data_IF_400549598157
#
_entry.id   IF_400549598157
#
_cell.length_a   1.000
_cell.length_b   1.000
_cell.length_c   1.000
_cell.angle_alpha   90.00
_cell.angle_beta   90.00
_cell.angle_gamma   90.00
#
_symmetry.space_group_name_H-M   'P 1'
#
loop_
_entity.id
_entity.type
_entity.pdbx_description
1 polymer ?
#
# COMPACT_ATOMS: atom_id res chain seq x y z
N UNK A 1 15.88 4.33 7.35
CA UNK A 1 15.13 4.49 5.79
C UNK A 1 16.33 4.35 4.72
N UNK A 2 16.00 3.74 4.14
CA UNK A 2 16.75 4.02 2.77
C UNK A 2 15.82 3.72 1.45
N UNK A 3 16.68 4.45 0.50
CA UNK A 3 15.65 4.49 -1.26
C UNK A 3 16.47 4.09 -2.45
N UNK A 4 16.27 4.09 -3.32
CA UNK A 4 16.85 3.29 -4.59
C UNK A 4 15.98 3.65 -5.09
N UNK A 5 16.21 3.56 -6.70
CA UNK A 5 15.07 3.54 -7.97
C UNK A 5 15.81 2.32 -9.26
N UNK A 6 15.11 0.83 -8.87
CA UNK A 6 14.98 -0.13 -9.79
C UNK A 6 14.07 0.64 -11.17
N UNK A 7 15.08 -0.08 -12.26
CA UNK A 7 14.47 -0.10 -13.90
C UNK A 7 13.19 -0.42 -13.91
N UNK A 8 13.00 -1.77 -13.47
CA UNK A 8 11.42 -2.23 -13.67
C UNK A 8 10.32 -1.25 -12.50
N UNK A 9 10.42 -1.64 -10.86
CA UNK A 9 9.88 -1.27 -9.92
C UNK A 9 9.54 0.39 -9.60
N UNK A 10 10.54 1.43 -10.32
CA UNK A 10 10.77 2.49 -10.21
C UNK A 10 11.15 3.11 -8.44
N UNK A 11 10.40 3.65 -7.32
CA UNK A 11 11.09 3.93 -6.61
C UNK A 11 10.52 2.52 -5.24
N UNK A 12 12.09 2.10 -4.80
CA UNK A 12 11.74 0.82 -3.49
C UNK A 12 12.32 1.77 -2.70
N UNK A 13 11.94 1.41 -1.14
CA UNK A 13 12.07 1.77 -0.33
C UNK A 13 12.67 0.36 0.60
N UNK A 14 13.97 0.38 1.24
CA UNK A 14 14.44 -0.43 1.73
C UNK A 14 14.76 0.15 3.46
N UNK A 15 14.92 -1.04 4.43
CA UNK A 15 14.96 -0.41 5.81
C UNK A 15 14.45 -0.17 6.80
N UNK A 16 13.17 0.28 5.75
CA UNK A 16 12.40 0.82 6.99
C UNK A 16 12.12 0.66 8.68
N UNK A 17 12.18 1.63 9.11
CA UNK A 17 11.94 1.94 11.07
C UNK A 17 11.22 3.00 11.23
N UNK A 18 10.49 2.43 12.17
CA UNK A 18 10.18 3.57 13.08
C UNK A 18 10.51 3.72 14.34
N UNK A 19 10.65 4.70 14.40
CA UNK A 19 11.54 5.32 16.28
C UNK A 19 10.33 6.18 17.55
N UNK A 20 9.39 5.44 17.70
CA UNK A 20 8.62 6.67 18.40
C UNK A 20 9.41 7.17 19.41
N UNK A 21 8.87 8.61 20.16
CA UNK A 21 9.63 9.10 20.44
C UNK A 21 10.17 8.82 22.31
N UNK A 22 11.48 8.82 22.48
CA UNK A 22 12.06 8.55 23.24
C UNK A 22 12.57 6.69 23.28
N UNK A 23 11.95 6.33 22.32
CA UNK A 23 12.03 5.17 22.26
C UNK A 23 13.32 4.19 20.97
N UNK A 24 13.73 2.88 20.91
CA UNK A 24 14.23 2.54 20.21
C UNK A 24 14.15 2.64 19.11
N UNK A 25 14.38 2.53 17.67
CA UNK A 25 13.71 2.48 16.40
C UNK A 25 13.80 1.33 16.11
N UNK A 26 12.65 0.54 15.81
CA UNK A 26 12.28 -1.24 15.58
C UNK A 26 12.08 -0.98 13.70
N UNK A 27 12.65 -1.65 13.65
CA UNK A 27 12.54 -2.65 12.24
C UNK A 27 10.98 -3.33 12.04
N UNK A 28 10.61 -2.37 10.52
CA UNK A 28 8.91 -2.66 10.52
C UNK A 28 9.04 -3.23 9.29
N UNK A 29 9.46 -2.91 8.00
CA UNK A 29 10.01 -3.26 6.10
C UNK A 29 11.45 -3.53 5.72
N UNK A 30 12.12 -4.76 5.45
CA UNK A 30 12.76 -4.92 4.79
C UNK A 30 13.00 -4.30 3.45
N UNK A 31 11.66 -4.12 2.53
CA UNK A 31 11.79 -3.36 1.44
C UNK A 31 10.19 -3.83 1.49
N UNK A 32 9.79 -2.03 0.44
CA UNK A 32 8.71 -1.94 -0.05
C UNK A 32 8.59 -1.55 -1.58
N UNK A 33 7.62 -1.82 -2.49
CA UNK A 33 7.77 -1.77 -3.44
C UNK A 33 6.70 -1.82 -4.25
N UNK A 34 5.85 -1.65 -5.60
CA UNK A 34 5.19 -2.18 -6.41
C UNK A 34 5.75 -3.26 -7.36
N UNK A 35 4.79 -4.40 -7.38
CA UNK A 35 5.23 -5.68 -7.51
C UNK A 35 4.44 -5.76 -8.82
N UNK A 36 3.21 -5.04 -8.90
CA UNK A 36 3.01 -5.34 -10.41
C UNK A 36 1.84 -3.71 -10.54
N UNK A 37 1.49 -3.53 -11.97
CA UNK A 37 0.58 -2.68 -12.21
C UNK A 37 -0.13 -3.27 -13.52
N UNK A 38 -1.56 -3.76 -13.34
CA UNK A 38 -1.85 -4.65 -14.61
C UNK A 38 -3.30 -3.54 -14.90
N UNK A 39 -3.33 -3.33 -16.71
CA UNK A 39 -3.86 -2.18 -16.86
C UNK A 39 -5.40 -2.51 -17.91
N UNK A 40 -6.20 -3.63 -18.05
CA UNK A 40 -7.04 -4.28 -18.59
C UNK A 40 -7.86 -3.54 -18.88
N UNK A 41 -8.52 -3.00 -20.31
CA UNK A 41 -10.08 -2.44 -20.69
C UNK A 41 -11.00 -3.86 -21.11
N UNK A 42 -11.75 -3.09 -20.33
CA UNK A 42 -13.29 -3.76 -20.85
C UNK A 42 -13.38 -4.36 -21.65
N UNK A 43 -13.48 -3.74 -23.01
CA UNK A 43 -13.29 -4.51 -24.34
C UNK A 43 -12.57 -5.94 -24.46
N UNK A 44 -11.82 -6.06 -23.52
CA UNK A 44 -11.35 -7.13 -23.90
C UNK A 44 -9.78 -7.23 -24.63
N UNK A 45 -9.73 -6.07 -25.61
CA UNK A 45 -8.71 -6.34 -26.91
C UNK A 45 -7.63 -5.90 -26.29
N UNK A 46 -7.75 -5.26 -24.77
CA UNK A 46 -6.12 -4.73 -24.81
C UNK A 46 -5.60 -5.01 -22.63
N UNK A 47 -4.69 -5.55 -22.64
CA UNK A 47 -4.54 -5.43 -20.84
C UNK A 47 -2.68 -4.86 -21.25
N UNK A 48 -2.23 -4.44 -20.20
CA UNK A 48 -0.65 -4.48 -19.97
C UNK A 48 -0.29 -4.13 -18.88
N UNK A 49 0.71 -5.23 -18.96
CA UNK A 49 1.89 -5.44 -17.31
C UNK A 49 2.84 -4.47 -17.36
N UNK A 50 2.38 -3.25 -16.65
CA UNK A 50 2.72 -1.78 -16.68
C UNK A 50 4.59 -2.15 -16.14
N UNK A 51 4.88 -2.32 -14.87
CA UNK A 51 6.24 -2.64 -14.39
C UNK A 51 7.12 -3.68 -15.12
N UNK A 52 6.27 -4.45 -15.48
CA UNK A 52 7.57 -6.01 -16.11
C UNK A 52 7.81 -5.81 -17.63
N UNK A 53 6.84 -5.19 -17.94
CA UNK A 53 6.45 -4.58 -19.78
C UNK A 53 7.56 -3.34 -20.01
N UNK A 54 7.46 -2.19 -19.29
CA UNK A 54 7.69 -0.84 -19.48
C UNK A 54 8.98 0.02 -18.79
N UNK A 55 8.68 -0.70 -17.22
CA UNK A 55 9.49 -0.30 -15.99
C UNK A 55 8.78 1.01 -15.76
N UNK A 56 8.82 1.37 -14.18
CA UNK A 56 8.18 2.43 -13.38
C UNK A 56 9.47 3.37 -13.38
N UNK A 57 10.59 2.62 -13.45
CA UNK A 57 11.90 3.15 -13.50
C UNK A 57 12.73 3.30 -14.79
N UNK A 58 14.35 3.93 -14.80
CA UNK A 58 14.70 4.14 -16.55
C UNK A 58 14.45 5.12 -17.05
N UNK A 59 13.48 4.93 -18.40
CA UNK A 59 13.31 5.81 -19.39
C UNK A 59 12.14 6.45 -19.28
N UNK A 60 11.57 5.77 -18.07
CA UNK A 60 9.79 6.47 -17.82
C UNK A 60 9.84 6.75 -16.54
N UNK A 61 10.59 7.23 -16.09
CA UNK A 61 11.11 7.99 -14.76
C UNK A 61 11.64 9.33 -15.12
N UNK A 62 9.96 10.16 -14.92
CA UNK A 62 10.31 11.70 -15.04
C UNK A 62 11.22 12.39 -14.27
N UNK A 63 12.11 13.49 -14.80
CA UNK A 63 12.72 14.40 -13.50
C UNK A 63 11.11 14.89 -13.61
N UNK A 64 11.32 15.64 -11.62
CA UNK A 64 10.23 16.60 -11.48
C UNK A 64 11.06 18.15 -11.38
N UNK A 65 9.89 19.25 -11.68
CA UNK A 65 10.06 20.17 -11.01
C UNK A 65 9.83 20.59 -9.96
N UNK A 66 10.25 21.89 -9.43
CA UNK A 66 9.66 22.28 -8.08
C UNK A 66 8.40 22.74 -8.18
N UNK A 67 7.79 22.76 -8.96
CA UNK A 67 6.14 23.12 -9.21
C UNK A 67 5.54 21.69 -8.44
N UNK A 68 5.86 20.14 -8.96
CA UNK A 68 5.71 19.15 -9.15
C UNK A 68 6.12 18.67 -7.20
N UNK A 69 7.26 19.14 -7.17
CA UNK A 69 7.62 19.13 -5.57
C UNK A 69 8.04 20.06 -4.95
N UNK A 70 6.77 20.51 -4.40
CA UNK A 70 7.15 21.79 -2.96
C UNK A 70 8.41 21.57 -2.15
N UNK A 71 8.84 20.43 -1.71
CA UNK A 71 9.81 19.95 -1.09
C UNK A 71 10.93 20.00 -1.40
N UNK A 72 12.02 18.84 -1.13
CA UNK A 72 12.93 18.71 -1.70
C UNK A 72 12.82 17.71 -2.73
N UNK A 73 13.76 17.98 -4.00
CA UNK A 73 14.41 17.29 -4.79
C UNK A 73 15.31 16.38 -4.74
N UNK A 74 15.45 15.50 -4.89
CA UNK A 74 16.83 14.43 -4.81
C UNK A 74 16.75 13.95 -6.42
N UNK A 75 18.26 13.81 -6.71
CA UNK A 75 18.82 14.20 -7.83
C UNK A 75 19.39 12.42 -7.50
N UNK A 76 18.65 11.32 -8.40
CA UNK A 76 19.71 9.72 -8.90
C UNK A 76 19.58 9.93 -9.99
N UNK A 77 20.91 8.90 -10.18
CA UNK A 77 21.68 8.19 -10.97
C UNK A 77 20.42 7.26 -11.47
N UNK A 78 19.77 7.60 -12.74
CA UNK A 78 18.46 6.55 -12.88
C UNK A 78 19.16 5.62 -13.91
N UNK A 79 19.18 4.00 -13.04
CA UNK A 79 19.78 3.31 -13.91
C UNK A 79 18.93 2.76 -15.41
N UNK A 80 19.92 1.87 -16.62
CA UNK A 80 19.56 1.78 -17.69
C UNK A 80 18.20 0.48 -17.60
N UNK A 81 17.29 0.72 -18.65
CA UNK A 81 16.24 -0.21 -18.73
C UNK A 81 16.54 -1.00 -20.31
N UNK A 82 16.94 -2.44 -19.94
CA UNK A 82 17.17 -3.40 -20.93
C UNK A 82 18.60 -2.89 -21.12
N UNK A 83 18.63 -2.66 -22.78
CA UNK A 83 19.55 -2.56 -23.75
C UNK A 83 19.51 -1.02 -24.39
N UNK A 84 18.67 -0.37 -23.40
CA UNK A 84 18.23 1.86 -23.40
C UNK A 84 19.16 1.84 -22.63
N UNK A 85 20.06 2.89 -22.57
CA UNK A 85 20.83 3.83 -21.98
C UNK A 85 19.83 5.21 -21.98
N UNK A 86 19.57 4.83 -20.54
CA UNK A 86 18.56 6.23 -19.81
C UNK A 86 19.66 7.35 -19.30
N UNK A 87 20.17 7.93 -20.46
CA UNK A 87 21.21 9.28 -20.17
C UNK A 87 22.06 8.62 -20.11
N UNK A 88 23.77 9.91 -19.98
CA UNK A 88 25.22 9.54 -19.97
C UNK A 88 25.45 9.06 -18.55
N UNK A 89 24.43 8.37 -17.55
CA UNK A 89 24.95 7.96 -16.34
C UNK A 89 24.46 9.77 -15.55
N UNK A 90 24.04 10.40 -15.89
CA UNK A 90 23.56 11.84 -15.02
C UNK A 90 22.78 11.34 -14.11
N UNK A 91 22.77 12.21 -12.91
CA UNK A 91 22.52 12.10 -11.87
C UNK A 91 20.99 12.84 -12.72
N UNK A 92 19.48 12.39 -12.38
CA UNK A 92 18.01 13.55 -12.36
C UNK A 92 17.29 13.78 -11.16
N UNK A 93 16.98 14.60 -11.14
CA UNK A 93 16.16 15.22 -10.02
C UNK A 93 14.47 14.31 -10.29
N UNK A 94 14.45 13.40 -9.79
CA UNK A 94 13.53 12.64 -9.48
C UNK A 94 12.59 11.56 -8.37
N UNK A 95 12.96 12.15 -7.10
CA UNK A 95 12.26 11.87 -6.08
C UNK A 95 12.26 12.70 -5.33
N UNK A 96 10.83 13.71 -4.82
CA UNK A 96 10.26 14.07 -4.22
C UNK A 96 10.16 13.97 -2.67
N UNK A 97 10.97 14.79 -1.54
CA UNK A 97 10.59 14.83 -0.22
C UNK A 97 10.42 15.90 0.28
N UNK A 98 8.96 15.61 0.97
CA UNK A 98 8.41 16.74 1.52
C UNK A 98 8.05 16.32 2.85
N UNK A 99 7.75 17.69 3.60
CA UNK A 99 7.03 17.13 5.10
C UNK A 99 5.64 17.92 4.65
N UNK A 100 4.41 17.23 5.12
CA UNK A 100 3.14 17.88 5.13
C UNK A 100 2.66 17.99 6.02
N UNK A 101 1.73 18.46 6.39
CA UNK A 101 0.37 19.22 7.46
C UNK A 101 -0.15 17.80 7.02
N UNK A 102 -0.21 16.76 8.57
CA UNK A 102 -1.32 15.64 8.43
C UNK A 102 -2.69 15.77 9.31
N UNK A 103 -2.60 17.14 9.34
CA UNK A 103 -4.14 17.94 9.97
C UNK A 103 -3.87 17.78 11.74
N UNK A 104 -5.14 17.00 12.19
CA UNK A 104 -5.48 17.22 13.89
C UNK A 104 -4.98 15.37 14.20
N UNK A 105 -3.51 15.70 14.88
CA UNK A 105 -3.34 14.40 15.52
C UNK A 105 -4.07 13.84 16.64
N UNK A 106 -4.99 14.35 17.76
CA UNK A 106 -5.51 14.67 18.66
C UNK A 106 -6.37 15.41 19.09
N UNK A 107 -7.80 15.14 19.63
CA UNK A 107 -8.20 16.27 20.49
C UNK A 107 -8.94 15.05 21.46
N UNK A 108 -8.91 16.00 22.58
CA UNK A 108 -9.68 15.23 23.92
C UNK A 108 -10.06 16.47 24.72
N UNK A 109 -11.04 16.64 25.39
CA UNK A 109 -11.55 17.40 26.19
C UNK A 109 -12.49 17.07 27.14
N UNK A 110 -11.81 17.33 28.68
CA UNK A 110 -12.36 16.61 30.28
C UNK A 110 -12.51 17.90 30.78
N UNK A 111 -13.35 18.05 31.59
CA UNK A 111 -13.51 19.12 32.69
C UNK A 111 -13.10 20.77 32.19
N UNK A 112 -13.59 20.90 30.86
CA UNK A 112 -13.65 22.44 30.51
C UNK A 112 -11.97 22.70 29.60
N UNK A 113 -11.00 21.55 29.72
CA UNK A 113 -10.01 21.99 28.78
C UNK A 113 -9.43 20.46 27.84
N UNK A 114 -9.10 22.02 26.37
CA UNK A 114 -8.74 20.76 25.86
C UNK A 114 -7.59 20.71 25.57
N UNK A 115 -7.22 19.45 25.10
CA UNK A 115 -6.44 19.07 24.75
C UNK A 115 -5.73 18.37 23.49
N UNK A 116 -5.35 18.99 22.34
CA UNK A 116 -5.31 19.17 20.98
C UNK A 116 -3.72 19.67 20.47
N UNK A 117 -3.27 18.29 19.40
CA UNK A 117 -2.04 18.74 18.11
C UNK A 117 -2.36 18.57 17.16
N UNK A 118 -1.91 19.18 16.45
CA UNK A 118 -1.21 18.76 14.85
C UNK A 118 -0.26 17.80 14.67
N UNK A 119 0.02 16.94 13.45
CA UNK A 119 0.26 16.08 13.06
C UNK A 119 1.58 16.24 11.67
N UNK A 120 2.90 16.07 11.35
CA UNK A 120 3.45 16.25 10.36
C UNK A 120 3.42 14.68 10.01
N UNK A 121 3.25 14.97 8.54
CA UNK A 121 3.53 13.51 7.86
C UNK A 121 5.04 13.71 6.59
N UNK A 122 5.60 12.62 6.69
CA UNK A 122 7.10 12.54 5.26
C UNK A 122 6.33 11.74 3.99
N UNK A 123 6.35 12.45 3.28
CA UNK A 123 5.73 11.79 1.78
C UNK A 123 7.25 11.96 1.00
N UNK A 124 7.09 10.62 0.44
CA UNK A 124 8.34 10.44 -0.67
C UNK A 124 7.86 10.18 -1.88
N UNK A 125 7.66 10.86 -3.23
CA UNK A 125 7.04 10.40 -4.60
C UNK A 125 8.00 10.35 -5.78
N UNK A 126 7.52 9.61 -6.83
CA UNK A 126 8.13 9.87 -8.14
C UNK A 126 6.95 9.80 -9.01
N UNK A 127 7.28 10.04 -10.16
CA UNK A 127 6.54 10.15 -10.98
C UNK A 127 6.72 9.17 -12.56
N UNK A 128 6.07 8.31 -12.71
CA UNK A 128 6.75 7.55 -14.12
C UNK A 128 5.43 7.74 -15.30
N UNK A 129 6.08 7.93 -16.50
CA UNK A 129 5.14 7.69 -17.61
C UNK A 129 5.10 6.60 -18.64
N UNK A 130 3.83 6.62 -19.03
CA UNK A 130 3.77 4.83 -19.34
C UNK A 130 2.60 5.13 -20.46
N UNK A 131 3.48 5.19 -21.57
CA UNK A 131 2.13 5.22 -22.53
C UNK A 131 1.65 6.87 -22.81
N UNK A 132 -0.14 6.76 -22.09
CA UNK A 132 -0.74 8.19 -22.23
C UNK A 132 -0.75 8.25 -20.71
N UNK A 133 -0.80 7.41 -19.34
CA UNK A 133 -0.71 7.64 -18.42
C UNK A 133 -0.23 8.11 -18.05
N UNK A 134 0.18 8.71 -16.85
CA UNK A 134 1.38 9.06 -15.84
C UNK A 134 0.99 8.86 -14.44
N UNK A 135 1.60 8.23 -13.71
CA UNK A 135 1.91 7.84 -12.57
C UNK A 135 2.13 7.99 -11.53
N UNK A 136 2.16 8.58 -10.51
CA UNK A 136 2.76 8.96 -9.02
C UNK A 136 2.87 7.83 -8.39
N UNK A 137 3.78 7.39 -7.89
CA UNK A 137 3.99 6.50 -6.63
C UNK A 137 4.24 7.22 -5.74
N UNK A 138 3.61 6.86 -4.38
CA UNK A 138 3.60 7.79 -2.96
C UNK A 138 3.84 6.82 -1.79
N UNK A 139 4.91 6.85 -1.05
CA UNK A 139 4.41 6.25 0.01
C UNK A 139 4.71 7.86 1.41
N UNK A 140 3.41 7.97 2.03
CA UNK A 140 3.05 9.12 3.34
C UNK A 140 3.50 7.80 4.66
N UNK A 141 4.60 8.54 5.13
CA UNK A 141 4.77 8.09 6.80
C UNK A 141 4.11 8.99 7.64
N UNK A 142 3.44 8.70 9.09
CA UNK A 142 2.73 9.80 9.69
C UNK A 142 3.75 9.41 10.93
N UNK A 143 3.75 10.39 11.63
CA UNK A 143 4.37 10.52 13.15
C UNK A 143 3.79 9.76 14.07
N UNK A 144 2.27 9.07 13.81
CA UNK A 144 1.99 7.99 14.70
C UNK A 144 2.49 6.59 14.52
N UNK A 145 3.46 6.49 13.41
CA UNK A 145 4.07 5.36 12.43
C UNK A 145 3.20 4.70 11.68
N UNK A 146 2.15 5.25 10.79
CA UNK A 146 1.32 4.78 9.77
C UNK A 146 2.26 4.60 8.83
N UNK A 147 1.59 4.28 7.91
CA UNK A 147 3.07 3.99 6.43
C UNK A 147 1.01 3.50 5.19
N UNK A 148 1.51 4.82 4.29
CA UNK A 148 0.61 5.04 3.37
C UNK A 148 0.96 4.98 1.86
N UNK A 149 1.05 3.84 1.42
CA UNK A 149 1.52 3.47 -0.04
C UNK A 149 0.38 3.71 -1.24
N UNK A 150 0.62 4.42 -1.76
CA UNK A 150 -0.60 5.08 -2.65
C UNK A 150 0.19 4.91 -4.52
N UNK A 151 -0.95 5.20 -5.07
CA UNK A 151 -0.24 4.98 -6.73
C UNK A 151 -1.64 6.43 -6.95
N UNK A 152 -1.12 7.38 -7.82
CA UNK A 152 -1.74 8.23 -8.26
C UNK A 152 -2.10 8.26 -9.46
N UNK A 153 -2.93 8.12 -10.86
CA UNK A 153 -2.97 7.98 -11.82
C UNK A 153 -3.24 9.70 -12.37
N UNK A 154 -2.61 9.64 -13.68
CA UNK A 154 -3.42 11.76 -14.47
C UNK A 154 -3.05 10.82 -15.91
N UNK A 155 -2.94 11.76 -16.45
CA UNK A 155 -1.91 11.70 -17.96
C UNK A 155 -3.72 12.43 -18.99
N UNK A 156 -3.51 11.38 -20.06
CA UNK A 156 -4.57 11.35 -20.93
C UNK A 156 -4.85 9.93 -21.04
N UNK A 157 -6.83 10.14 -21.58
CA UNK A 157 -7.61 9.25 -22.01
C UNK A 157 -6.45 8.35 -23.16
N UNK A 158 -6.45 7.30 -23.17
CA UNK A 158 -5.85 6.33 -24.81
C UNK A 158 -6.53 6.87 -25.93
N UNK A 159 -5.89 7.79 -26.70
CA UNK A 159 -6.61 7.84 -27.73
C UNK A 159 -6.83 6.69 -28.76
N UNK A 160 -6.33 5.09 -28.64
CA UNK A 160 -6.20 4.37 -29.20
C UNK A 160 -7.50 3.59 -28.75
N UNK A 161 -7.87 3.76 -27.34
CA UNK A 161 -8.34 2.57 -26.65
C UNK A 161 -10.24 3.09 -26.54
N UNK A 162 -10.65 3.52 -28.00
CA UNK A 162 -11.99 4.05 -27.75
C UNK A 162 -13.50 2.68 -28.11
N UNK A 163 -14.54 2.65 -27.86
CA UNK A 163 -15.44 1.65 -28.62
C UNK A 163 -16.89 1.99 -28.73
N UNK A 164 -17.21 1.38 -29.83
CA UNK A 164 -18.36 1.76 -30.31
C UNK A 164 -19.51 0.81 -29.14
N UNK A 165 -19.25 0.47 -28.43
CA UNK A 165 -20.15 -0.58 -27.47
C UNK A 165 -20.64 0.00 -26.40
N UNK A 166 -21.62 0.72 -26.40
CA UNK A 166 -21.96 1.49 -24.92
C UNK A 166 -21.65 0.55 -23.20
N UNK A 167 -21.58 -0.91 -23.38
CA UNK A 167 -21.70 -1.21 -22.47
C UNK A 167 -20.04 -1.19 -21.60
N UNK A 168 -19.22 -0.73 -22.61
CA UNK A 168 -17.82 -1.55 -22.43
C UNK A 168 -17.06 0.11 -22.52
N UNK A 169 -17.30 0.92 -22.06
CA UNK A 169 -16.71 2.35 -22.90
C UNK A 169 -18.48 3.62 -22.19
N UNK A 170 -17.41 4.70 -21.86
CA UNK A 170 -18.78 6.20 -21.44
C UNK A 170 -18.16 7.17 -22.53
N UNK A 171 -19.49 7.79 -23.01
CA UNK A 171 -19.33 8.54 -23.92
C UNK A 171 -18.76 9.94 -23.27
N UNK A 172 -17.73 10.62 -23.89
CA UNK A 172 -17.00 11.66 -23.86
C UNK A 172 -16.97 12.61 -24.71
N UNK A 173 -17.09 13.83 -24.52
CA UNK A 173 -17.15 14.70 -25.79
C UNK A 173 -18.45 15.11 -26.48
N UNK A 174 -18.25 16.47 -27.41
CA UNK A 174 -19.44 16.19 -27.66
C UNK A 174 -20.47 15.24 -28.70
N UNK A 175 -22.03 15.42 -28.31
CA UNK A 175 -22.75 14.24 -29.46
C UNK A 175 -22.43 13.03 -28.75
N UNK A 176 -21.68 12.58 -27.64
CA UNK A 176 -21.56 11.36 -27.01
C UNK A 176 -21.03 10.16 -27.84
N UNK A 177 -20.68 10.22 -29.06
CA UNK A 177 -20.31 8.91 -29.69
C UNK A 177 -18.72 8.59 -29.24
N UNK A 178 -18.14 9.61 -29.04
CA UNK A 178 -16.75 9.46 -28.87
C UNK A 178 -16.68 8.53 -27.02
N UNK A 179 -16.65 7.17 -27.22
CA UNK A 179 -16.40 6.31 -25.76
C UNK A 179 -14.96 6.12 -25.50
N UNK A 180 -14.55 6.84 -24.59
CA UNK A 180 -13.52 6.30 -23.94
C UNK A 180 -13.63 4.75 -23.21
N UNK A 181 -12.78 3.58 -23.72
CA UNK A 181 -12.81 2.33 -23.09
C UNK A 181 -12.81 2.57 -21.31
N UNK A 182 -14.15 2.01 -20.86
CA UNK A 182 -13.64 1.21 -19.26
C UNK A 182 -12.69 0.37 -19.14
N UNK A 183 -12.07 0.45 -18.29
CA UNK A 183 -10.67 -0.44 -17.44
C UNK A 183 -10.47 -0.29 -16.06
N UNK A 184 -9.45 -1.03 -15.77
CA UNK A 184 -8.72 -1.03 -14.22
C UNK A 184 -7.60 -0.79 -13.98
N UNK A 185 -6.78 0.00 -12.98
CA UNK A 185 -5.69 0.08 -12.48
C UNK A 185 -5.40 -0.96 -11.38
N UNK A 186 -5.19 -2.23 -11.92
CA UNK A 186 -4.91 -3.15 -10.54
C UNK A 186 -3.47 -3.78 -10.33
N UNK A 187 -3.47 -2.60 -9.24
CA UNK A 187 -2.19 -2.45 -8.67
C UNK A 187 -1.79 -3.31 -7.58
N UNK A 188 -0.33 -3.97 -7.35
CA UNK A 188 0.05 -4.98 -6.09
C UNK A 188 1.33 -4.38 -5.61
N UNK A 189 1.03 -4.24 -4.48
CA UNK A 189 2.50 -3.76 -3.34
C UNK A 189 3.14 -4.87 -2.87
N UNK A 190 4.34 -5.10 -3.03
CA UNK A 190 4.82 -5.95 -1.84
C UNK A 190 5.75 -5.89 -1.19
N UNK A 191 5.51 -6.21 0.05
CA UNK A 191 6.06 -5.89 1.55
C UNK A 191 6.67 -7.00 2.07
N UNK A 192 7.76 -7.01 2.04
CA UNK A 192 8.69 -7.57 3.06
C UNK A 192 8.90 -7.38 4.13
N UNK A 193 8.54 -7.94 5.02
CA UNK A 193 8.39 -7.45 6.57
C UNK A 193 9.46 -7.79 7.63
N UNK A 194 9.89 -6.79 7.76
CA UNK A 194 11.19 -7.07 9.00
C UNK A 194 10.65 -6.74 10.70
N UNK A 195 9.94 -6.89 11.09
CA UNK A 195 9.54 -6.45 11.95
C UNK A 195 9.87 -7.17 13.50
N UNK A 196 10.47 -6.68 13.99
CA UNK A 196 11.99 -6.80 15.12
C UNK A 196 13.09 -7.91 14.60
N UNK A 197 13.26 -7.46 13.19
CA UNK A 197 14.58 -8.48 12.00
C UNK A 197 13.59 -9.35 10.99
N UNK A 198 14.33 -10.01 10.40
CA UNK A 198 13.92 -11.14 9.33
C UNK A 198 13.34 -12.52 10.42
N UNK A 199 12.67 -12.83 10.10
CA UNK A 199 12.16 -14.23 10.43
C UNK A 199 11.20 -14.00 12.00
N UNK A 200 10.80 -14.94 12.37
CA UNK A 200 9.77 -15.23 13.84
C UNK A 200 8.72 -14.07 13.57
N UNK A 201 7.95 -13.82 12.24
CA UNK A 201 6.89 -12.97 11.81
C UNK A 201 5.79 -14.41 12.14
N UNK A 202 4.50 -13.68 12.35
CA UNK A 202 3.10 -14.53 12.39
C UNK A 202 1.95 -13.51 11.50
N UNK A 203 1.44 -14.12 10.67
CA UNK A 203 0.15 -13.64 10.09
C UNK A 203 -1.11 -13.84 11.11
N UNK A 204 -2.05 -12.98 11.35
CA UNK A 204 -3.19 -13.18 12.13
C UNK A 204 -4.30 -12.27 11.21
N UNK A 205 -5.65 -13.05 10.94
CA UNK A 205 -7.08 -12.53 10.67
C UNK A 205 -7.30 -12.25 11.86
N UNK A 206 -8.15 -11.22 11.59
CA UNK A 206 -9.43 -10.77 12.61
C UNK A 206 -10.44 -11.08 11.69
N UNK A 207 -11.22 -11.42 12.33
CA UNK A 207 -13.08 -11.72 12.44
C UNK A 207 -13.38 -10.84 13.20
N UNK A 208 -15.01 -10.12 12.80
CA UNK A 208 -15.81 -9.96 13.93
C UNK A 208 -17.37 -10.50 13.20
N UNK A 209 -17.75 -11.49 13.67
CA UNK A 209 -19.11 -12.16 13.32
C UNK A 209 -20.12 -11.60 14.30
N UNK A 210 -21.31 -11.16 13.73
CA UNK A 210 -23.25 -11.19 14.72
C UNK A 210 -22.97 -12.87 15.12
N UNK A 211 -23.00 -12.62 16.36
CA UNK A 211 -23.76 -13.94 16.89
C UNK A 211 -24.97 -14.38 16.61
N UNK A 212 -26.20 -13.04 16.09
CA UNK A 212 -27.66 -13.37 16.20
C UNK A 212 -28.46 -12.81 17.31
N UNK A 213 -27.51 -12.62 18.51
CA UNK A 213 -27.73 -12.22 19.55
C UNK A 213 -28.01 -10.34 20.01
N UNK A 214 -28.96 -10.51 20.64
CA UNK A 214 -28.80 -8.68 20.90
C UNK A 214 -28.86 -8.38 22.46
N UNK A 215 -28.07 -7.93 22.91
CA UNK A 215 -27.66 -7.43 24.40
C UNK A 215 -29.44 -6.41 24.85
N UNK A 216 -28.72 -5.79 25.82
CA UNK A 216 -29.76 -4.61 25.72
C UNK A 216 -29.77 -3.04 25.45
N UNK A 217 -28.80 -3.17 24.69
CA UNK A 217 -28.98 -1.80 24.07
C UNK A 217 -28.17 -2.19 21.97
N UNK A 218 -28.00 -3.46 21.54
CA UNK A 218 -27.35 -3.56 20.58
C UNK A 218 -26.57 -4.79 20.29
N UNK A 219 -26.58 -5.59 19.03
CA UNK A 219 -26.44 -6.57 18.59
C UNK A 219 -24.71 -7.04 19.38
N UNK A 220 -25.02 -8.57 19.51
CA UNK A 220 -23.71 -8.81 20.20
C UNK A 220 -22.91 -9.34 18.81
N UNK A 221 -21.46 -9.69 19.23
CA UNK A 221 -20.09 -9.33 17.65
C UNK A 221 -19.16 -10.46 18.69
N UNK A 222 -19.14 -11.48 17.84
CA UNK A 222 -17.95 -12.38 18.20
C UNK A 222 -16.55 -11.73 17.21
N UNK A 223 -15.26 -11.62 18.17
CA UNK A 223 -14.03 -11.28 17.24
C UNK A 223 -13.46 -12.46 17.76
N UNK A 224 -12.75 -12.55 16.44
CA UNK A 224 -11.98 -13.94 16.78
C UNK A 224 -10.37 -13.61 16.12
N UNK A 225 -9.20 -14.02 16.41
CA UNK A 225 -8.11 -13.79 15.65
C UNK A 225 -7.44 -15.16 15.11
N UNK A 226 -7.23 -15.41 14.26
CA UNK A 226 -6.96 -16.72 13.81
C UNK A 226 -5.77 -16.63 13.13
N UNK A 227 -4.80 -17.52 13.38
CA UNK A 227 -3.55 -17.29 12.76
C UNK A 227 -3.77 -18.17 11.62
N UNK A 228 -2.31 -17.30 10.89
CA UNK A 228 -2.45 -18.01 8.82
C UNK A 228 -1.26 -18.80 9.06
N UNK A 229 -1.28 -20.02 9.26
CA UNK A 229 0.47 -20.68 8.96
C UNK A 229 1.06 -20.69 8.04
N UNK A 230 0.85 -20.73 6.96
CA UNK A 230 1.21 -21.17 5.83
C UNK A 230 0.58 -20.31 4.81
N UNK A 231 1.54 -19.80 3.56
CA UNK A 231 0.93 -18.77 2.38
C UNK A 231 -0.33 -19.48 2.23
N UNK A 232 -0.50 -18.40 1.47
CA UNK A 232 -1.87 -17.98 1.07
C UNK A 232 -3.03 -16.86 0.29
N UNK A 233 -4.05 -16.90 -0.54
CA UNK A 233 -4.16 -15.33 -0.92
C UNK A 233 -5.65 -15.41 0.32
N UNK A 234 -6.01 -14.46 0.37
CA UNK A 234 -6.92 -14.14 1.27
C UNK A 234 -7.84 -12.97 0.69
N UNK A 235 -9.14 -12.83 1.11
CA UNK A 235 -10.26 -12.11 0.57
C UNK A 235 -10.74 -10.70 1.52
N UNK A 236 -11.09 -10.05 1.11
CA UNK A 236 -11.79 -9.15 2.33
C UNK A 236 -13.10 -9.38 2.21
N UNK A 237 -13.74 -9.41 3.91
CA UNK A 237 -14.93 -9.87 4.25
C UNK A 237 -15.53 -8.45 5.45
N UNK A 238 -16.57 -7.73 5.37
CA UNK A 238 -16.98 -7.24 6.44
C UNK A 238 -16.54 -7.21 8.21
N UNK A 239 -16.01 -6.66 8.38
CA UNK A 239 -14.93 -6.13 9.47
C UNK A 239 -13.89 -7.15 9.87
N UNK A 240 -13.09 -8.08 8.29
CA UNK A 240 -11.81 -8.64 8.31
C UNK A 240 -10.93 -7.84 8.08
N UNK A 241 -9.90 -7.93 9.13
CA UNK A 241 -8.96 -7.46 8.82
C UNK A 241 -7.56 -8.32 8.93
N UNK A 242 -6.12 -7.68 8.46
CA UNK A 242 -4.87 -8.78 8.95
C UNK A 242 -3.80 -8.20 9.47
N UNK A 243 -2.98 -8.74 10.59
CA UNK A 243 -1.53 -8.20 10.85
C UNK A 243 -0.53 -8.92 10.68
N UNK A 244 1.04 -8.26 10.70
CA UNK A 244 1.98 -9.15 10.80
C UNK A 244 2.09 -8.91 12.06
N UNK A 245 2.42 -9.62 12.96
CA UNK A 245 2.93 -9.84 14.45
C UNK A 245 4.28 -10.02 14.40
N UNK A 246 5.24 -10.19 15.35
CA UNK A 246 6.42 -10.46 16.36
C UNK A 246 6.06 -10.91 17.89
N UNK A 247 5.78 -12.10 17.80
CA UNK A 247 5.50 -12.75 19.24
C UNK A 247 6.81 -12.72 20.00
N UNK A 248 7.96 -12.64 19.77
CA UNK A 248 9.00 -12.59 20.77
C UNK A 248 9.62 -11.03 20.56
N UNK A 249 8.71 -9.87 20.25
CA UNK A 249 8.76 -8.58 20.49
C UNK A 249 7.74 -8.07 21.03
N UNK A 250 7.67 -7.58 22.41
CA UNK A 250 6.57 -7.18 23.07
C UNK A 250 6.69 -5.62 23.59
N UNK A 251 5.61 -4.94 23.26
CA UNK A 251 5.52 -3.62 23.95
C UNK A 251 5.72 -3.72 25.35
N UNK A 252 5.20 -2.65 26.13
CA UNK A 252 5.37 -2.46 27.80
C UNK A 252 4.10 -2.60 27.94
N UNK A 253 3.34 -3.36 27.87
CA UNK A 253 1.78 -3.94 27.90
C UNK A 253 1.86 -5.56 27.99
N UNK A 254 3.07 -5.45 27.25
CA UNK A 254 3.36 -7.30 26.87
C UNK A 254 2.60 -7.85 25.64
N UNK A 255 2.07 -6.68 25.17
CA UNK A 255 1.61 -7.02 23.78
C UNK A 255 2.31 -7.87 22.80
N UNK A 256 2.45 -8.34 21.85
CA UNK A 256 2.95 -8.87 20.77
C UNK A 256 3.05 -7.52 19.38
N UNK A 257 4.59 -6.84 19.16
CA UNK A 257 4.29 -5.60 18.16
C UNK A 257 4.17 -6.30 17.04
N UNK A 258 3.04 -5.68 16.31
CA UNK A 258 2.18 -5.86 15.20
C UNK A 258 2.14 -4.22 14.14
N UNK A 259 1.91 -4.62 13.04
CA UNK A 259 1.45 -3.75 11.62
C UNK A 259 -0.16 -4.66 11.06
N UNK A 260 -1.12 -3.72 11.36
CA UNK A 260 -2.12 -3.63 10.74
C UNK A 260 -2.41 -3.65 9.07
N UNK A 261 -2.77 -4.47 8.33
CA UNK A 261 -3.07 -4.19 6.90
C UNK A 261 -4.39 -3.09 6.55
N UNK A 262 -5.01 -2.68 6.48
CA UNK A 262 -6.40 -1.64 6.04
C UNK A 262 -6.36 -1.32 4.60
N UNK A 263 -6.98 -2.05 4.22
CA UNK A 263 -7.18 -1.89 2.57
C UNK A 263 -7.96 -0.41 2.00
N UNK A 264 -9.19 -0.17 3.12
CA UNK A 264 -9.71 1.23 2.64
C UNK A 264 -10.50 0.26 1.70
N UNK A 265 -11.49 1.41 0.65
CA UNK A 265 -12.09 1.29 -0.46
C UNK A 265 -11.41 0.49 -1.82
N UNK A 266 -11.50 -0.10 -1.93
CA UNK A 266 -11.02 -0.85 -3.47
C UNK A 266 -12.02 -1.94 -4.18
N UNK A 267 -11.66 -1.36 -5.51
CA UNK A 267 -12.41 -2.39 -6.47
C UNK A 267 -11.89 -4.20 -6.22
N UNK A 268 -12.60 -5.10 -6.78
CA UNK A 268 -12.07 -6.48 -7.19
C UNK A 268 -11.04 -6.07 -8.33
N UNK A 269 -9.83 -6.99 -7.24
CA UNK A 269 -8.17 -7.32 -8.39
C UNK A 269 -8.18 -8.74 -8.76
N UNK A 270 -8.78 -9.18 -10.38
CA UNK A 270 -8.47 -10.06 -10.98
C UNK A 270 -7.32 -9.77 -11.61
N UNK A 271 -6.27 -11.24 -12.21
CA UNK A 271 -5.24 -11.11 -12.68
C UNK A 271 -5.96 -11.12 -13.88
N UNK A 272 -4.90 -10.66 -15.14
CA UNK A 272 -5.84 -10.66 -16.24
C UNK A 272 -4.77 -10.77 -17.28
N UNK A 273 -3.29 -11.17 -17.26
CA UNK A 273 -2.28 -11.36 -17.75
C UNK A 273 -1.59 -12.52 -17.98
N UNK A 274 -1.47 -13.32 -16.07
CA UNK A 274 -0.69 -14.84 -15.25
C UNK A 274 -1.52 -16.08 -16.60
N UNK A 275 -0.12 -16.41 -17.23
CA UNK A 275 -0.86 -17.28 -18.23
C UNK A 275 -0.60 -18.64 -17.60
N UNK A 276 -1.50 -18.87 -16.66
CA UNK A 276 -2.06 -19.73 -15.86
C UNK A 276 -3.08 -19.88 -15.05
N UNK A 277 -3.19 -18.41 -14.47
CA UNK A 277 -4.03 -17.86 -13.18
C UNK A 277 -5.17 -16.87 -13.78
N UNK A 278 -5.62 -17.12 -14.51
CA UNK A 278 -6.18 -15.90 -15.40
C UNK A 278 -8.17 -15.80 -14.55
N UNK A 279 -8.17 -14.68 -14.38
CA UNK A 279 -9.22 -14.62 -13.79
C UNK A 279 -9.27 -15.03 -11.88
N UNK A 280 -7.95 -15.53 -11.54
CA UNK A 280 -7.63 -15.67 -9.92
C UNK A 280 -7.49 -14.29 -9.22
N UNK A 281 -8.09 -14.25 -8.31
CA UNK A 281 -8.53 -12.67 -7.02
C UNK A 281 -7.74 -12.47 -6.27
N UNK A 282 -7.26 -11.98 -5.52
CA UNK A 282 -7.19 -11.92 -3.97
C UNK A 282 -6.92 -10.44 -3.34
N UNK A 283 -7.50 -10.36 -2.33
CA UNK A 283 -6.90 -8.70 -1.62
C UNK A 283 -5.39 -8.70 -0.80
N UNK A 284 -5.17 -9.69 -0.03
CA UNK A 284 -3.91 -9.50 0.19
C UNK A 284 -3.71 -11.23 0.03
N UNK A 285 -2.07 -11.00 -0.44
CA UNK A 285 -1.28 -12.96 -0.26
C UNK A 285 -0.15 -12.61 0.72
N UNK A 286 -0.04 -13.94 1.64
CA UNK A 286 0.97 -13.96 2.24
C UNK A 286 1.88 -15.25 1.43
N UNK A 287 2.97 -14.58 1.23
CA UNK A 287 4.29 -16.02 1.22
C UNK A 287 5.88 -15.94 2.00
N UNK A 288 6.49 -17.33 2.29
CA UNK A 288 7.74 -16.88 2.53
C UNK A 288 8.76 -16.63 2.02
N UNK A 289 8.97 -15.30 2.40
CA UNK A 289 10.01 -14.99 1.67
C UNK A 289 11.01 -15.26 0.69
N UNK A 290 11.24 -14.92 -0.43
CA UNK A 290 12.00 -15.97 -1.68
C UNK A 290 13.17 -14.72 -2.63
N UNK A 291 13.90 -14.96 -2.64
CA UNK A 291 14.53 -14.14 -3.47
C UNK A 291 14.27 -14.44 -5.45
N UNK A 292 13.41 -15.03 -5.66
CA UNK A 292 12.57 -14.79 -6.82
C UNK A 292 11.53 -14.27 -7.04
N UNK A 293 10.49 -13.99 -6.04
CA UNK A 293 9.40 -13.68 -5.63
C UNK A 293 9.39 -12.19 -5.90
N UNK A 294 9.50 -11.95 -7.05
CA UNK A 294 9.52 -10.27 -7.07
C UNK A 294 8.55 -9.60 -7.90
N UNK A 295 8.06 -9.69 -8.93
CA UNK A 295 6.50 -9.52 -9.51
C UNK A 295 5.58 -10.34 -9.42
N UNK A 296 4.34 -8.94 -9.08
CA UNK A 296 2.88 -10.52 -8.90
C UNK A 296 2.19 -11.02 -9.77
N UNK A 297 3.01 -10.76 -11.39
CA UNK A 297 2.65 -11.28 -12.08
C UNK A 297 3.56 -11.03 -13.47
N UNK A 298 3.79 -11.72 -14.22
CA UNK A 298 4.50 -11.88 -15.38
C UNK A 298 5.94 -11.97 -14.92
N UNK A 299 6.37 -12.73 -13.77
CA UNK A 299 7.28 -13.21 -13.27
C UNK A 299 8.12 -13.94 -14.07
N UNK A 300 9.22 -13.37 -14.46
CA UNK A 300 10.36 -14.13 -15.41
C UNK A 300 11.10 -14.88 -14.41
N UNK A 301 11.27 -15.32 -13.42
CA UNK A 301 12.53 -16.17 -12.32
C UNK A 301 11.15 -17.54 -12.35
N UNK A 302 12.38 -18.56 -13.33
CA UNK A 302 11.51 -20.06 -13.27
C UNK A 302 11.38 -20.60 -11.80
N UNK A 303 12.56 -20.44 -10.97
CA UNK A 303 12.14 -21.10 -9.70
C UNK A 303 11.22 -20.63 -8.46
N UNK A 304 10.02 -19.37 -9.01
CA UNK A 304 9.29 -19.49 -8.00
C UNK A 304 7.92 -19.45 -9.39
N UNK A 305 7.77 -19.34 -10.25
CA UNK A 305 6.48 -19.28 -11.09
C UNK A 305 6.28 -18.09 -11.36
N UNK A 306 5.43 -18.03 -12.48
CA UNK A 306 4.89 -16.45 -12.68
C UNK A 306 4.60 -15.07 -11.99
N UNK A 307 3.65 -15.94 -10.71
CA UNK A 307 2.92 -14.54 -10.01
C UNK A 307 2.44 -15.37 -8.62
N UNK A 308 1.78 -14.66 -7.90
CA UNK A 308 1.29 -14.70 -6.75
C UNK A 308 0.66 -15.90 -6.13
N UNK A 309 -0.37 -16.41 -6.83
CA UNK A 309 -0.81 -18.01 -7.20
C UNK A 309 0.33 -19.08 -7.20
N UNK A 310 1.40 -18.91 -8.18
CA UNK A 310 2.54 -19.92 -8.06
C UNK A 310 3.16 -19.69 -6.60
N UNK A 311 3.61 -18.30 -6.11
CA UNK A 311 4.17 -18.41 -4.90
C UNK A 311 3.87 -18.63 -3.66
N UNK A 312 2.23 -18.95 -3.45
CA UNK A 312 1.63 -19.79 -2.31
C UNK A 312 1.42 -20.76 -2.58
N UNK A 313 1.69 -21.44 -3.29
CA UNK A 313 0.88 -23.27 -4.20
C UNK A 313 1.23 -23.91 -3.19
N UNK A 314 2.62 -24.20 -3.00
CA UNK A 314 3.61 -25.03 -1.76
C UNK A 314 2.80 -24.70 -0.03
N UNK A 315 1.99 -23.90 -0.27
CA UNK A 315 1.81 -23.67 1.19
C UNK A 315 2.55 -23.66 2.36
N UNK A 316 3.66 -23.75 1.83
CA UNK A 316 5.13 -23.03 3.20
C UNK A 316 4.71 -22.47 4.38
N UNK A 317 5.24 -23.29 5.84
CA UNK A 317 5.28 -22.63 6.63
C UNK A 317 5.90 -21.07 6.73
N UNK A 318 4.85 -19.81 7.32
CA UNK A 318 5.54 -18.13 7.22
C UNK A 318 6.46 -18.06 8.34
N UNK A 319 7.19 -17.40 8.23
CA UNK A 319 8.17 -17.17 9.34
C UNK A 319 9.03 -15.70 8.79
N UNK A 320 9.24 -15.86 7.84
CA UNK A 320 9.92 -14.43 7.06
C UNK A 320 8.65 -14.33 5.87
N UNK A 321 7.87 -13.29 6.63
CA UNK A 321 6.30 -12.73 5.66
C UNK A 321 6.97 -11.73 4.72
N UNK A 322 6.59 -12.13 3.46
CA UNK A 322 6.06 -10.88 2.22
C UNK A 322 4.63 -11.01 2.09
N UNK A 323 4.24 -9.54 2.23
CA UNK A 323 3.06 -9.45 1.83
C UNK A 323 2.75 -8.98 0.67
N UNK A 324 1.50 -9.47 0.06
CA UNK A 324 1.21 -8.99 -1.06
C UNK A 324 -0.11 -8.38 -1.30
N UNK A 325 -0.08 -6.87 -1.63
CA UNK A 325 -1.50 -6.07 -1.14
C UNK A 325 -1.61 -5.48 -2.40
N UNK A 326 -3.05 -6.20 -2.98
CA UNK A 326 -3.91 -6.18 -4.16
C UNK A 326 -4.89 -4.83 -4.17
N UNK A 327 -4.83 -4.18 -4.59
CA UNK A 327 -5.98 -2.62 -4.78
C UNK A 327 -5.99 -2.34 -6.49
N UNK A 328 -7.56 -2.84 -6.53
CA UNK A 328 -7.91 -2.07 -8.30
C UNK A 328 -8.47 -0.96 -8.07
N UNK A 329 -9.14 -0.17 -8.61
CA UNK A 329 -9.78 0.80 -9.27
C UNK A 329 -10.10 0.58 -11.00
N UNK A 330 -11.27 0.70 -10.81
CA UNK A 330 -12.73 0.15 -11.58
C UNK A 330 -12.54 2.09 -12.37
N UNK A 331 -12.38 2.28 -13.78
CA UNK A 331 -12.29 3.75 -14.25
C UNK A 331 -13.47 3.83 -15.45
N UNK A 332 -14.33 4.18 -15.10
CA UNK A 332 -15.35 4.77 -16.15
C UNK A 332 -14.82 5.73 -16.51
N UNK A 333 -14.70 6.41 -17.71
CA UNK A 333 -14.01 7.75 -18.03
C UNK A 333 -15.11 8.75 -17.86
N UNK A 334 -14.86 9.91 -17.45
CA UNK A 334 -15.90 10.87 -17.68
C UNK A 334 -15.62 11.88 -18.13
N UNK A 335 -16.38 13.26 -18.61
CA UNK A 335 -16.06 14.04 -19.23
C UNK A 335 -14.99 15.05 -18.70
N UNK A 336 -14.34 15.05 -17.56
CA UNK A 336 -13.56 15.61 -16.69
C UNK A 336 -12.27 14.91 -17.00
N UNK A 337 -12.11 13.55 -17.13
CA UNK A 337 -11.35 13.00 -17.07
C UNK A 337 -10.46 13.34 -19.17
N UNK A 338 -10.71 14.28 -20.03
CA UNK A 338 -9.97 14.82 -21.08
C UNK A 338 -9.12 15.33 -20.78
N UNK A 339 -8.05 15.39 -21.85
CA UNK A 339 -6.95 15.92 -21.45
C UNK A 339 -6.78 17.40 -20.76
N UNK A 340 -5.55 17.36 -19.37
CA UNK A 340 -5.15 16.49 -18.61
C UNK A 340 -6.35 15.58 -17.75
N UNK A 341 -5.95 14.34 -17.26
CA UNK A 341 -7.15 13.58 -16.79
C UNK A 341 -6.88 14.30 -15.03
N UNK A 342 -7.41 14.52 -13.85
CA UNK A 342 -7.25 14.49 -12.75
C UNK A 342 -6.74 13.25 -12.06
N UNK A 343 -6.03 13.97 -10.57
CA UNK A 343 -5.40 12.78 -10.24
C UNK A 343 -6.34 11.79 -9.69
N UNK A 344 -5.94 10.33 -9.99
CA UNK A 344 -7.03 9.81 -9.13
C UNK A 344 -5.89 9.00 -8.37
N UNK A 345 -6.60 8.49 -6.84
CA UNK A 345 -5.67 7.60 -5.79
C UNK A 345 -6.30 6.20 -5.60
N UNK A 346 -5.38 5.69 -5.74
CA UNK A 346 -5.53 4.12 -4.67
C UNK A 346 -4.81 3.52 -3.54
N UNK A 347 -4.54 2.79 -3.02
CA UNK A 347 -3.86 2.50 -2.30
C UNK A 347 -4.24 1.68 -0.79
N UNK A 348 -3.25 1.58 0.10
CA UNK A 348 -4.11 0.98 1.46
C UNK A 348 -3.11 1.43 3.05
N UNK A 349 -3.25 1.71 3.80
CA UNK A 349 -2.86 2.16 5.10
C UNK A 349 -2.30 0.48 5.94
N UNK A 350 -0.45 0.86 6.24
CA UNK A 350 -0.39 -0.68 7.12
C UNK A 350 -0.32 0.39 8.67
N UNK A 351 -1.26 0.71 10.22
CA UNK A 351 -1.45 1.22 11.00
C UNK A 351 -0.81 0.00 12.13
N UNK A 352 0.07 0.84 12.88
CA UNK A 352 0.80 0.33 14.29
C UNK A 352 -0.36 -0.29 15.16
N UNK A 353 0.06 -1.40 15.08
CA UNK A 353 -0.84 -2.14 16.25
C UNK A 353 -0.37 -3.08 17.56
N UNK A 354 -0.40 -2.77 18.57
CA UNK A 354 0.22 -2.55 19.70
C UNK A 354 2.07 -2.25 19.59
N UNK A 355 2.46 -1.86 18.57
CA UNK A 355 3.71 -1.16 18.10
C UNK A 355 4.35 -0.70 19.78
N UNK A 356 3.76 -0.05 20.34
CA UNK A 356 4.03 0.86 21.74
C UNK A 356 2.84 0.57 22.59
N UNK A 357 3.41 0.51 23.72
CA UNK A 357 1.79 0.29 25.30
C UNK A 357 0.62 1.89 24.95
N UNK A 358 1.18 2.93 24.76
CA UNK A 358 0.12 3.62 24.59
C UNK A 358 0.62 4.12 22.80
N UNK A 359 -0.22 5.23 22.88
CA UNK A 359 0.84 6.51 21.59
C UNK A 359 1.85 6.52 21.54
N UNK A 360 2.44 6.78 20.36
CA UNK A 360 3.68 6.85 20.04
C UNK A 360 4.01 8.22 20.41
N UNK A 361 3.33 9.00 20.92
CA UNK A 361 3.25 11.07 21.59
C UNK A 361 2.57 11.11 22.56
N UNK A 362 2.94 10.29 23.57
CA UNK A 362 1.62 10.63 24.40
C UNK A 362 1.75 12.08 25.28
N UNK A 363 0.42 12.32 25.17
CA UNK A 363 0.81 13.84 25.80
C UNK A 363 0.93 14.27 27.19
N UNK A 364 1.80 15.23 28.01
CA UNK A 364 1.46 15.50 29.16
C UNK A 364 0.32 15.54 29.82
N UNK A 365 0.74 14.34 31.45
CA UNK A 365 -0.23 14.50 32.00
C UNK A 365 -1.07 13.53 31.74
N UNK A 366 -1.06 12.13 30.31
CA UNK A 366 -1.80 11.19 30.10
C UNK A 366 -0.60 10.14 30.41
N UNK A 367 0.24 10.07 30.50
CA UNK A 367 1.19 8.80 30.74
C UNK A 367 0.74 7.63 31.88
N UNK A 368 -0.07 8.16 32.37
CA UNK A 368 -0.86 6.83 33.57
C UNK A 368 -2.33 6.76 33.19
N UNK A 369 -2.40 7.14 31.92
CA UNK A 369 -4.17 7.05 31.22
C UNK A 369 -3.64 5.72 30.08
N UNK A 370 -3.14 4.14 30.64
CA UNK A 370 -2.83 2.88 29.95
C UNK A 370 -3.98 1.73 30.57
N UNK A 371 -4.51 1.66 29.59
CA UNK A 371 -6.01 0.06 29.36
C UNK A 371 -7.05 1.49 30.57
N UNK A 372 -7.91 0.43 31.56
CA UNK A 372 -9.15 0.83 32.21
C UNK A 372 -8.05 1.45 33.36
N UNK A 373 -8.42 2.71 33.62
CA UNK A 373 -7.97 3.36 34.83
C UNK A 373 -9.47 4.19 35.55
N UNK A 374 -10.74 3.26 35.16
CA UNK A 374 -11.49 3.76 36.46
C UNK A 374 -11.71 2.64 37.32
N UNK A 375 -10.67 1.27 37.18
CA UNK A 375 -11.19 0.07 38.38
C UNK A 375 -9.65 0.47 38.76
N UNK A 376 -8.88 1.08 39.30
CA UNK A 376 -7.97 1.54 40.26
C UNK A 376 -8.49 2.33 41.61
N UNK A 377 -8.48 1.87 42.46
CA UNK A 377 -9.09 2.64 43.87
C UNK A 377 -7.35 3.79 43.59
N UNK A 378 -8.37 4.92 43.59
CA UNK A 378 -7.27 6.39 43.48
C UNK A 378 -6.14 6.01 44.75
N UNK A 379 -5.45 5.73 44.39
CA UNK A 379 -4.03 5.90 45.41
C UNK A 379 -3.96 7.68 45.61
N UNK A 380 -4.67 7.98 46.56
CA UNK A 380 -4.85 9.17 47.11
C UNK A 380 -2.97 9.23 47.45
N UNK A 381 -2.16 10.34 47.16
CA UNK A 381 -0.92 10.60 48.35
C UNK A 381 -1.31 11.48 48.67
#
# INVERSE_FOLDING_TARGET
MCWRVEPDQGLVLDDVRFAPAGHEAVPVLASMTMGQLEVPYDTGLRTTEDITTHGFGGRNLRSLTPTECPGTLRSVVVPDFGDVAVGDGAARPVLCEEVVDGGIAYRSEEGGTALVARKDELRLSTVSKVGWYEYVTQYTFGADGSIRPELGATGDLSPDDYTDDPARGWPVGPGGTDRAASHAHNAVWRLHWALGGRGGQVVEQYDAVPTGEHGPRSPVLDGTLARLKTEQVVTKADRRWWRVARPGLRNADGHPVSYQIDLGPTATFELTADHGHEGAGYDVAFSEASGCQVFASANDDVRCGRGVPDFVADAQPLDDVVAWVAVGFHHVPRDEDQSPMEMHWQGFTLTPRDLVAQRADVPPGREAVNGDVQGEPARHR
#
